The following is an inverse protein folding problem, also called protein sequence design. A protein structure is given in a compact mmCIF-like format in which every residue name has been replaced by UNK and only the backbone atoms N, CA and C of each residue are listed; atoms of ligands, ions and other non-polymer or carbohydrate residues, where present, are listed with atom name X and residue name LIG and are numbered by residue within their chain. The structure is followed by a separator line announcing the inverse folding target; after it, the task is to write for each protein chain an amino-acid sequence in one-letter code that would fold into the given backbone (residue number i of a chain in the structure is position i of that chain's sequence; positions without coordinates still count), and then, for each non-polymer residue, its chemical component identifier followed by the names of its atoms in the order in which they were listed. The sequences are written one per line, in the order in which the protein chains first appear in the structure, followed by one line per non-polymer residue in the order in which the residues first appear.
data_IF_552905148629
#
_entry.id   IF_552905148629
#
_cell.length_a   1.000
_cell.length_b   1.000
_cell.length_c   1.000
_cell.angle_alpha   90.00
_cell.angle_beta   90.00
_cell.angle_gamma   90.00
#
_symmetry.space_group_name_H-M   'P 1'
#
loop_
_entity.id
_entity.type
_entity.pdbx_description
1 polymer ?
2 non-polymer ?
3 water ?
#
# COMPACT_ATOMS: atom_id res chain seq x y z
N UNK A 6 -10.76 45.96 5.69
CA UNK A 6 -10.70 47.45 5.73
C UNK A 6 -9.30 47.92 6.16
N UNK A 7 -8.32 47.01 6.18
CA UNK A 7 -6.93 47.31 6.58
C UNK A 7 -6.09 47.71 5.37
N UNK A 8 -4.84 48.22 5.56
CA UNK A 8 -3.99 48.60 4.44
C UNK A 8 -3.43 47.32 3.80
N UNK A 9 -3.08 47.38 2.51
CA UNK A 9 -2.61 46.19 1.81
C UNK A 9 -1.08 46.12 1.92
N UNK A 10 -0.59 45.13 2.68
CA UNK A 10 0.83 44.95 2.97
C UNK A 10 1.55 44.39 1.74
N UNK A 11 2.85 44.72 1.62
CA UNK A 11 3.73 44.12 0.62
C UNK A 11 3.95 42.65 0.98
N UNK A 12 4.26 41.83 -0.03
CA UNK A 12 4.30 40.38 0.09
C UNK A 12 5.58 39.95 0.81
N UNK A 13 5.40 39.24 1.93
CA UNK A 13 6.45 38.49 2.61
C UNK A 13 6.30 37.01 2.25
N UNK A 14 7.20 36.51 1.38
CA UNK A 14 7.11 35.15 0.86
C UNK A 14 8.09 34.25 1.62
N UNK A 15 7.55 33.24 2.32
CA UNK A 15 8.34 32.20 2.97
C UNK A 15 8.48 31.03 2.01
N UNK A 16 9.68 30.81 1.41
CA UNK A 16 9.85 29.76 0.40
C UNK A 16 9.82 28.34 0.95
N UNK A 17 9.63 28.17 2.27
CA UNK A 17 9.62 26.86 2.91
C UNK A 17 8.20 26.39 3.28
N UNK A 18 7.26 27.33 3.47
CA UNK A 18 5.88 27.03 3.82
C UNK A 18 5.23 26.24 2.68
N UNK A 19 4.88 24.97 2.97
CA UNK A 19 4.27 24.08 1.98
C UNK A 19 2.88 24.59 1.64
N UNK A 20 2.53 24.73 0.34
CA UNK A 20 1.17 25.09 -0.04
C UNK A 20 0.19 23.93 0.14
N UNK A 21 -1.10 24.28 0.34
CA UNK A 21 -2.16 23.29 0.46
C UNK A 21 -2.35 22.60 -0.89
N UNK A 22 -2.46 21.26 -0.85
CA UNK A 22 -2.68 20.43 -2.03
C UNK A 22 -4.06 20.73 -2.63
N UNK A 23 -4.17 20.52 -3.95
CA UNK A 23 -5.42 20.63 -4.69
C UNK A 23 -5.96 19.24 -5.03
N UNK A 24 -5.23 18.20 -4.60
CA UNK A 24 -5.56 16.80 -4.93
C UNK A 24 -6.91 16.42 -4.34
N UNK A 25 -7.75 15.78 -5.16
CA UNK A 25 -9.05 15.27 -4.73
C UNK A 25 -8.89 13.82 -4.25
N UNK A 26 -9.42 13.52 -3.07
CA UNK A 26 -9.35 12.19 -2.49
C UNK A 26 -10.75 11.61 -2.40
N UNK A 27 -10.92 10.42 -3.02
CA UNK A 27 -12.16 9.66 -3.04
C UNK A 27 -11.83 8.23 -2.59
N UNK A 28 -12.51 7.78 -1.52
CA UNK A 28 -12.40 6.42 -1.03
C UNK A 28 -13.72 5.68 -1.32
N UNK A 29 -13.58 4.47 -1.88
CA UNK A 29 -14.70 3.60 -2.18
C UNK A 29 -14.57 2.34 -1.33
N UNK A 30 -15.59 2.06 -0.52
CA UNK A 30 -15.78 0.76 0.14
C UNK A 30 -16.92 0.05 -0.58
N UNK A 31 -16.56 -1.01 -1.33
CA UNK A 31 -17.49 -1.75 -2.17
C UNK A 31 -17.96 -2.99 -1.39
N UNK A 32 -19.18 -2.90 -0.84
CA UNK A 32 -19.81 -3.99 -0.10
C UNK A 32 -20.07 -5.16 -1.06
N UNK A 33 -19.77 -6.38 -0.59
CA UNK A 33 -20.13 -7.64 -1.25
C UNK A 33 -19.70 -7.62 -2.71
N UNK A 34 -18.38 -7.55 -3.02
CA UNK A 34 -17.92 -7.69 -4.39
C UNK A 34 -18.15 -9.15 -4.84
N UNK A 35 -18.38 -9.33 -6.14
CA UNK A 35 -18.63 -10.64 -6.73
C UNK A 35 -17.43 -11.57 -6.43
N UNK A 36 -16.22 -11.04 -6.68
CA UNK A 36 -14.96 -11.70 -6.38
C UNK A 36 -14.27 -10.93 -5.24
N UNK A 37 -13.70 -11.68 -4.29
CA UNK A 37 -13.05 -11.09 -3.13
C UNK A 37 -11.65 -10.62 -3.52
N UNK A 38 -11.30 -9.41 -3.09
CA UNK A 38 -9.97 -8.85 -3.24
C UNK A 38 -9.42 -8.50 -1.85
N UNK A 39 -8.22 -9.00 -1.55
CA UNK A 39 -7.63 -8.94 -0.22
C UNK A 39 -6.48 -7.94 -0.20
N UNK A 40 -6.42 -7.04 -1.18
CA UNK A 40 -5.42 -5.99 -1.24
C UNK A 40 -6.10 -4.63 -1.07
N UNK A 41 -5.65 -3.86 -0.07
CA UNK A 41 -6.00 -2.46 0.06
C UNK A 41 -5.39 -1.71 -1.13
N UNK A 42 -6.27 -1.14 -1.97
CA UNK A 42 -5.87 -0.48 -3.21
C UNK A 42 -5.74 1.03 -2.99
N UNK A 43 -4.49 1.52 -3.02
CA UNK A 43 -4.16 2.94 -2.85
C UNK A 43 -3.61 3.47 -4.18
N UNK A 44 -4.32 4.43 -4.77
CA UNK A 44 -4.06 4.88 -6.13
C UNK A 44 -3.69 6.37 -6.13
N UNK A 45 -2.54 6.68 -6.71
CA UNK A 45 -2.05 8.03 -6.95
C UNK A 45 -2.04 8.26 -8.47
N UNK A 46 -3.08 8.95 -8.96
CA UNK A 46 -3.35 9.13 -10.39
C UNK A 46 -3.59 10.61 -10.66
N UNK A 47 -3.16 11.10 -11.83
CA UNK A 47 -3.45 12.47 -12.25
C UNK A 47 -4.51 12.46 -13.36
N UNK A 48 -4.68 11.31 -14.03
CA UNK A 48 -5.70 11.15 -15.08
C UNK A 48 -6.60 9.96 -14.75
N UNK A 49 -7.87 10.21 -14.35
CA UNK A 49 -8.81 9.14 -13.99
C UNK A 49 -9.02 8.08 -15.08
N UNK A 50 -8.64 8.40 -16.32
CA UNK A 50 -8.77 7.48 -17.45
C UNK A 50 -7.90 6.23 -17.25
N UNK A 51 -7.06 6.21 -16.21
CA UNK A 51 -6.20 5.07 -15.91
C UNK A 51 -6.63 4.37 -14.62
N UNK A 52 -7.82 4.70 -14.09
CA UNK A 52 -8.35 4.05 -12.89
C UNK A 52 -8.63 2.58 -13.18
N UNK A 53 -9.34 2.31 -14.29
CA UNK A 53 -9.66 0.94 -14.72
C UNK A 53 -8.38 0.11 -14.77
N UNK A 54 -7.32 0.65 -15.37
CA UNK A 54 -6.02 -0.03 -15.51
C UNK A 54 -5.42 -0.36 -14.14
N UNK A 55 -5.61 0.56 -13.18
CA UNK A 55 -5.08 0.43 -11.82
C UNK A 55 -5.79 -0.72 -11.08
N UNK A 56 -7.12 -0.77 -11.18
CA UNK A 56 -7.95 -1.79 -10.53
C UNK A 56 -7.62 -3.16 -11.12
N UNK A 57 -7.40 -3.22 -12.44
CA UNK A 57 -7.13 -4.48 -13.13
C UNK A 57 -5.77 -5.05 -12.73
N UNK A 58 -4.82 -4.19 -12.36
CA UNK A 58 -3.52 -4.62 -11.84
C UNK A 58 -3.70 -5.19 -10.43
N UNK A 59 -4.59 -4.59 -9.63
CA UNK A 59 -4.91 -5.07 -8.29
C UNK A 59 -5.63 -6.42 -8.38
N UNK A 60 -6.51 -6.57 -9.38
CA UNK A 60 -7.23 -7.80 -9.65
C UNK A 60 -6.24 -8.94 -9.91
N UNK A 61 -5.16 -8.63 -10.63
CA UNK A 61 -4.18 -9.63 -11.08
C UNK A 61 -3.32 -10.12 -9.91
N UNK A 62 -2.83 -9.19 -9.09
CA UNK A 62 -1.88 -9.51 -8.03
C UNK A 62 -2.60 -10.12 -6.82
N UNK A 63 -3.94 -10.12 -6.83
CA UNK A 63 -4.75 -10.89 -5.89
C UNK A 63 -4.34 -12.37 -5.96
N UNK A 64 -3.95 -12.84 -7.16
CA UNK A 64 -3.57 -14.22 -7.40
C UNK A 64 -2.16 -14.52 -6.88
N UNK A 65 -1.44 -13.49 -6.43
CA UNK A 65 -0.08 -13.61 -5.91
C UNK A 65 -0.08 -13.69 -4.37
N UNK A 66 -1.27 -13.66 -3.75
CA UNK A 66 -1.40 -13.89 -2.31
C UNK A 66 -1.23 -15.38 -2.03
N UNK A 67 -0.60 -15.69 -0.88
CA UNK A 67 -0.37 -17.07 -0.47
C UNK A 67 -0.61 -17.20 1.03
N UNK A 68 -0.94 -18.40 1.54
CA UNK A 68 -1.07 -18.63 2.97
C UNK A 68 0.32 -18.58 3.61
N UNK A 69 0.37 -18.11 4.87
CA UNK A 69 1.55 -18.15 5.70
C UNK A 69 1.78 -19.59 6.17
N UNK A 70 2.92 -19.84 6.83
CA UNK A 70 3.20 -21.13 7.44
C UNK A 70 2.23 -21.35 8.60
N UNK A 71 1.96 -22.62 8.91
CA UNK A 71 1.00 -23.01 9.94
C UNK A 71 1.42 -22.44 11.30
N UNK A 72 2.74 -22.36 11.54
CA UNK A 72 3.26 -21.90 12.82
C UNK A 72 3.03 -20.40 12.99
N UNK A 73 2.91 -19.66 11.87
CA UNK A 73 2.57 -18.23 11.91
C UNK A 73 1.09 -18.06 12.26
N UNK A 74 0.23 -18.82 11.58
CA UNK A 74 -1.22 -18.75 11.73
C UNK A 74 -1.92 -18.90 10.38
N UNK A 75 -3.25 -18.68 10.39
CA UNK A 75 -4.08 -18.79 9.19
C UNK A 75 -4.25 -17.40 8.57
N UNK A 76 -3.31 -17.02 7.69
CA UNK A 76 -3.25 -15.69 7.12
C UNK A 76 -2.86 -15.76 5.65
N UNK A 77 -3.22 -14.73 4.88
CA UNK A 77 -2.79 -14.53 3.51
C UNK A 77 -1.82 -13.34 3.46
N UNK A 78 -0.80 -13.44 2.60
CA UNK A 78 0.15 -12.36 2.36
C UNK A 78 0.58 -12.38 0.89
N UNK A 79 0.84 -11.19 0.33
CA UNK A 79 1.43 -11.08 -1.00
C UNK A 79 2.83 -11.69 -0.97
N UNK A 80 3.07 -12.64 -1.87
CA UNK A 80 4.35 -13.32 -2.04
C UNK A 80 5.09 -12.70 -3.23
N UNK A 81 6.35 -12.30 -2.98
CA UNK A 81 7.19 -11.71 -4.01
C UNK A 81 7.45 -12.74 -5.11
N UNK A 82 7.90 -13.98 -4.80
CA UNK A 82 8.07 -15.02 -5.81
C UNK A 82 6.85 -15.29 -6.70
N UNK A 83 5.69 -15.54 -6.08
CA UNK A 83 4.46 -15.82 -6.83
C UNK A 83 4.06 -14.59 -7.64
N UNK A 84 4.30 -13.40 -7.06
CA UNK A 84 4.14 -12.12 -7.74
C UNK A 84 4.87 -12.08 -9.07
N UNK A 85 6.13 -12.55 -9.08
CA UNK A 85 6.95 -12.58 -10.29
C UNK A 85 6.30 -13.48 -11.34
N UNK A 86 5.89 -14.69 -10.92
CA UNK A 86 5.22 -15.66 -11.81
C UNK A 86 3.99 -15.00 -12.45
N UNK A 87 3.17 -14.37 -11.60
CA UNK A 87 1.91 -13.74 -12.02
C UNK A 87 2.22 -12.56 -12.95
N UNK A 88 3.27 -11.79 -12.61
CA UNK A 88 3.70 -10.63 -13.40
C UNK A 88 3.79 -10.99 -14.89
N UNK A 89 4.39 -12.17 -15.18
CA UNK A 89 4.61 -12.64 -16.54
C UNK A 89 3.29 -12.78 -17.31
N UNK A 90 2.23 -13.21 -16.61
CA UNK A 90 0.95 -13.57 -17.23
C UNK A 90 0.11 -12.34 -17.57
N UNK A 91 0.43 -11.18 -16.97
CA UNK A 91 -0.39 -9.97 -17.08
C UNK A 91 -0.34 -9.43 -18.51
N UNK A 92 -1.50 -8.99 -19.03
CA UNK A 92 -1.62 -8.30 -20.31
C UNK A 92 -2.46 -7.04 -20.12
N UNK A 93 -2.08 -5.92 -20.76
CA UNK A 93 -0.91 -5.82 -21.65
C UNK A 93 0.40 -6.11 -20.92
N UNK A 94 1.35 -6.72 -21.65
CA UNK A 94 2.61 -7.18 -21.09
C UNK A 94 3.39 -5.99 -20.53
N UNK A 95 4.32 -6.28 -19.60
CA UNK A 95 5.08 -5.26 -18.91
C UNK A 95 6.26 -5.88 -18.18
N UNK A 96 6.99 -5.07 -17.40
CA UNK A 96 8.28 -5.46 -16.83
C UNK A 96 8.30 -5.28 -15.32
N UNK A 97 8.88 -6.28 -14.65
CA UNK A 97 9.23 -6.20 -13.23
C UNK A 97 10.53 -5.40 -13.10
N UNK A 98 10.45 -4.22 -12.50
CA UNK A 98 11.58 -3.29 -12.42
C UNK A 98 12.46 -3.65 -11.23
N UNK A 99 11.84 -3.91 -10.06
CA UNK A 99 12.56 -4.32 -8.87
C UNK A 99 11.66 -5.15 -7.95
N UNK A 100 12.28 -5.87 -7.02
CA UNK A 100 11.59 -6.72 -6.04
C UNK A 100 12.44 -6.81 -4.78
N UNK A 101 11.77 -7.06 -3.64
CA UNK A 101 12.44 -7.19 -2.36
C UNK A 101 11.73 -8.27 -1.54
N UNK A 102 12.54 -9.00 -0.75
CA UNK A 102 12.09 -9.88 0.32
C UNK A 102 13.09 -9.73 1.46
N UNK A 103 12.72 -8.95 2.48
CA UNK A 103 13.64 -8.54 3.54
C UNK A 103 12.94 -8.56 4.90
N UNK A 104 13.70 -8.96 5.92
CA UNK A 104 13.28 -8.87 7.31
C UNK A 104 13.69 -7.51 7.88
N UNK A 105 12.81 -6.94 8.70
CA UNK A 105 13.05 -5.72 9.48
C UNK A 105 12.74 -6.07 10.94
N UNK A 106 13.64 -5.66 11.86
CA UNK A 106 13.49 -5.95 13.27
C UNK A 106 13.84 -4.71 14.09
N UNK A 107 13.33 -4.67 15.33
CA UNK A 107 13.64 -3.63 16.31
C UNK A 107 13.31 -4.14 17.71
N UNK A 108 13.96 -3.55 18.74
CA UNK A 108 13.84 -3.97 20.12
C UNK A 108 13.51 -2.76 21.03
N UNK A 109 12.32 -2.79 21.64
CA UNK A 109 11.90 -1.82 22.65
C UNK A 109 11.97 -0.39 22.13
N UNK A 110 11.70 -0.19 20.83
CA UNK A 110 11.72 1.14 20.20
C UNK A 110 10.28 1.58 19.99
N UNK A 111 10.08 2.87 19.70
CA UNK A 111 8.76 3.42 19.42
C UNK A 111 8.28 2.90 18.07
N UNK A 112 6.95 2.78 17.93
CA UNK A 112 6.33 2.29 16.69
C UNK A 112 6.75 3.20 15.53
N UNK A 113 6.86 4.50 15.81
CA UNK A 113 7.29 5.51 14.84
C UNK A 113 8.60 5.10 14.16
N UNK A 114 9.54 4.54 14.94
CA UNK A 114 10.83 4.11 14.42
C UNK A 114 10.62 2.98 13.41
N UNK A 115 9.78 2.00 13.78
CA UNK A 115 9.49 0.84 12.93
C UNK A 115 8.89 1.31 11.60
N UNK A 116 7.97 2.28 11.66
CA UNK A 116 7.32 2.85 10.48
C UNK A 116 8.38 3.42 9.53
N UNK A 117 9.38 4.13 10.08
CA UNK A 117 10.46 4.72 9.31
C UNK A 117 11.31 3.63 8.66
N UNK A 118 11.56 2.53 9.39
CA UNK A 118 12.36 1.41 8.89
C UNK A 118 11.68 0.82 7.65
N UNK A 119 10.37 0.55 7.76
CA UNK A 119 9.57 -0.02 6.68
C UNK A 119 9.56 0.97 5.50
N UNK A 120 9.30 2.25 5.79
CA UNK A 120 9.29 3.32 4.78
C UNK A 120 10.60 3.31 3.98
N UNK A 121 11.74 3.11 4.67
CA UNK A 121 13.06 3.10 4.03
C UNK A 121 13.13 1.99 2.97
N UNK A 122 12.48 0.85 3.22
CA UNK A 122 12.47 -0.29 2.29
C UNK A 122 11.62 0.05 1.06
N UNK A 123 10.41 0.58 1.30
CA UNK A 123 9.46 0.84 0.22
C UNK A 123 9.92 2.03 -0.63
N UNK A 124 10.69 2.95 -0.03
CA UNK A 124 11.24 4.10 -0.73
C UNK A 124 12.35 3.63 -1.69
N UNK A 125 13.13 2.64 -1.23
CA UNK A 125 14.17 1.99 -2.04
C UNK A 125 13.53 1.31 -3.26
N UNK A 126 12.35 0.73 -3.08
CA UNK A 126 11.64 0.00 -4.14
C UNK A 126 11.07 1.00 -5.16
N UNK A 127 10.54 2.13 -4.68
CA UNK A 127 9.90 3.15 -5.51
C UNK A 127 10.97 4.03 -6.19
N UNK A 128 12.01 4.40 -5.44
CA UNK A 128 13.01 5.37 -5.87
C UNK A 128 12.62 6.78 -5.46
N UNK A 129 13.60 7.71 -5.53
CA UNK A 129 13.47 9.06 -4.99
C UNK A 129 12.29 9.78 -5.65
N UNK A 130 12.35 9.92 -6.99
CA UNK A 130 11.34 10.63 -7.76
C UNK A 130 9.95 10.08 -7.44
N UNK A 131 9.82 8.75 -7.48
CA UNK A 131 8.54 8.08 -7.33
C UNK A 131 8.04 8.23 -5.88
N UNK A 132 8.93 8.03 -4.90
CA UNK A 132 8.64 8.22 -3.48
C UNK A 132 8.01 9.60 -3.27
N UNK A 133 8.68 10.64 -3.78
CA UNK A 133 8.31 12.04 -3.59
C UNK A 133 6.87 12.32 -4.00
N UNK A 134 6.43 11.74 -5.12
CA UNK A 134 5.12 12.03 -5.70
C UNK A 134 3.97 11.40 -4.90
N UNK A 135 4.29 10.42 -4.04
CA UNK A 135 3.29 9.64 -3.31
C UNK A 135 3.64 9.59 -1.81
N UNK A 136 4.46 10.54 -1.34
CA UNK A 136 5.06 10.50 0.00
C UNK A 136 3.98 10.49 1.09
N UNK A 137 2.88 11.23 0.87
CA UNK A 137 1.84 11.41 1.89
C UNK A 137 1.07 10.11 2.08
N UNK A 138 0.60 9.51 0.98
CA UNK A 138 -0.17 8.27 1.00
C UNK A 138 0.72 7.11 1.47
N UNK A 139 1.99 7.13 1.05
CA UNK A 139 2.95 6.08 1.40
C UNK A 139 3.15 6.06 2.92
N UNK A 140 3.40 7.24 3.50
CA UNK A 140 3.61 7.39 4.94
C UNK A 140 2.36 6.96 5.71
N UNK A 141 1.20 7.48 5.29
CA UNK A 141 -0.09 7.15 5.89
C UNK A 141 -0.33 5.63 5.83
N UNK A 142 -0.02 5.01 4.68
CA UNK A 142 -0.28 3.60 4.43
C UNK A 142 0.56 2.70 5.35
N UNK A 143 1.82 3.08 5.57
CA UNK A 143 2.72 2.34 6.46
C UNK A 143 2.31 2.59 7.91
N UNK A 144 1.92 3.84 8.23
CA UNK A 144 1.42 4.18 9.55
C UNK A 144 0.22 3.29 9.90
N UNK A 145 -0.68 3.10 8.93
CA UNK A 145 -1.92 2.36 9.13
C UNK A 145 -1.68 0.84 9.09
N UNK A 146 -0.43 0.42 8.85
CA UNK A 146 -0.03 -0.99 8.94
C UNK A 146 0.24 -1.38 10.41
N UNK A 147 0.71 -0.43 11.21
CA UNK A 147 1.16 -0.70 12.58
C UNK A 147 0.24 -0.04 13.62
N UNK A 148 -0.53 0.98 13.20
CA UNK A 148 -1.46 1.68 14.08
C UNK A 148 -2.79 1.88 13.36
N UNK A 149 -3.80 2.39 14.09
CA UNK A 149 -5.16 2.60 13.58
C UNK A 149 -5.75 1.26 13.12
N UNK A 150 -5.50 0.20 13.88
CA UNK A 150 -5.81 -1.16 13.47
C UNK A 150 -7.20 -1.58 13.92
N UNK A 151 -7.81 -0.84 14.86
CA UNK A 151 -9.09 -1.21 15.45
C UNK A 151 -10.21 -1.16 14.39
N UNK A 152 -10.31 -0.04 13.68
CA UNK A 152 -11.34 0.13 12.65
C UNK A 152 -11.04 -0.75 11.42
N UNK A 153 -9.80 -1.25 11.33
CA UNK A 153 -9.34 -2.07 10.21
C UNK A 153 -9.43 -3.57 10.52
N UNK A 154 -9.61 -3.94 11.80
CA UNK A 154 -9.27 -5.29 12.29
C UNK A 154 -10.04 -6.38 11.53
N UNK A 155 -11.26 -6.09 11.04
CA UNK A 155 -12.09 -7.11 10.40
C UNK A 155 -12.14 -6.92 8.88
N UNK A 156 -11.27 -6.07 8.32
CA UNK A 156 -11.27 -5.78 6.89
C UNK A 156 -10.53 -6.88 6.13
N UNK A 157 -10.66 -6.86 4.79
CA UNK A 157 -10.32 -7.98 3.92
C UNK A 157 -8.82 -8.09 3.66
N UNK A 158 -8.05 -7.04 3.99
CA UNK A 158 -6.62 -6.98 3.67
C UNK A 158 -5.74 -7.36 4.86
N UNK A 159 -6.34 -7.48 6.05
CA UNK A 159 -5.61 -7.79 7.28
C UNK A 159 -6.07 -9.14 7.82
N UNK A 160 -5.11 -10.00 8.19
CA UNK A 160 -5.38 -11.33 8.70
C UNK A 160 -4.61 -11.54 10.01
N UNK A 161 -5.32 -12.03 11.03
CA UNK A 161 -4.73 -12.30 12.33
C UNK A 161 -4.29 -13.76 12.39
N UNK A 162 -3.02 -13.96 12.79
CA UNK A 162 -2.42 -15.28 13.00
C UNK A 162 -2.44 -15.64 14.48
N UNK A 163 -1.42 -16.41 14.91
CA UNK A 163 -1.30 -16.90 16.28
C UNK A 163 -1.28 -15.72 17.25
N UNK A 164 -1.85 -15.95 18.45
CA UNK A 164 -2.07 -14.91 19.46
C UNK A 164 -1.72 -15.48 20.83
N UNK A 165 -0.47 -15.27 21.27
CA UNK A 165 0.02 -15.70 22.57
C UNK A 165 -0.06 -14.53 23.55
N UNK A 166 0.39 -14.76 24.80
CA UNK A 166 0.36 -13.75 25.85
C UNK A 166 1.45 -12.69 25.62
N UNK A 167 2.47 -13.03 24.82
CA UNK A 167 3.65 -12.19 24.64
C UNK A 167 3.75 -11.63 23.21
N UNK A 168 2.98 -12.17 22.26
CA UNK A 168 3.19 -11.89 20.84
C UNK A 168 1.88 -11.98 20.07
N UNK A 169 1.74 -11.12 19.04
CA UNK A 169 0.67 -11.20 18.05
C UNK A 169 1.27 -11.27 16.65
N UNK A 170 0.78 -12.24 15.87
CA UNK A 170 1.10 -12.40 14.46
C UNK A 170 -0.07 -11.86 13.63
N UNK A 171 0.23 -11.08 12.58
CA UNK A 171 -0.77 -10.68 11.59
C UNK A 171 -0.10 -10.32 10.26
N UNK A 172 -0.88 -10.41 9.17
CA UNK A 172 -0.45 -9.99 7.85
C UNK A 172 -1.29 -8.79 7.41
N UNK A 173 -0.70 -8.00 6.51
CA UNK A 173 -1.29 -6.78 5.99
C UNK A 173 -0.90 -6.64 4.52
N UNK A 174 -1.89 -6.44 3.65
CA UNK A 174 -1.71 -6.48 2.21
C UNK A 174 -2.21 -5.17 1.61
N UNK A 175 -1.29 -4.39 1.04
CA UNK A 175 -1.59 -3.09 0.47
C UNK A 175 -0.95 -3.03 -0.92
N UNK A 176 -1.62 -2.30 -1.83
CA UNK A 176 -1.15 -2.14 -3.20
C UNK A 176 -1.21 -0.65 -3.59
N UNK A 177 -0.09 -0.18 -4.15
CA UNK A 177 0.06 1.18 -4.66
C UNK A 177 0.06 1.15 -6.18
N UNK A 178 -0.84 1.93 -6.80
CA UNK A 178 -0.84 2.18 -8.23
C UNK A 178 -0.50 3.66 -8.47
N UNK A 179 0.57 3.92 -9.23
CA UNK A 179 1.05 5.29 -9.43
C UNK A 179 1.11 5.62 -10.92
N UNK A 180 0.48 6.74 -11.28
CA UNK A 180 0.47 7.30 -12.63
C UNK A 180 0.43 8.83 -12.52
N UNK A 181 1.55 9.48 -12.88
CA UNK A 181 1.66 10.93 -12.81
C UNK A 181 2.86 11.37 -13.67
N UNK A 182 3.34 12.60 -13.44
CA UNK A 182 4.45 13.18 -14.19
C UNK A 182 5.72 12.31 -14.08
N UNK A 183 5.91 11.67 -12.92
CA UNK A 183 7.12 10.90 -12.61
C UNK A 183 7.07 9.51 -13.25
N UNK A 184 5.93 9.13 -13.85
CA UNK A 184 5.75 7.79 -14.45
C UNK A 184 5.74 7.86 -15.98
N UNK A 185 5.27 8.98 -16.55
CA UNK A 185 5.32 9.22 -17.99
C UNK A 185 4.32 8.35 -18.75
N UNK A 186 4.84 7.34 -19.45
CA UNK A 186 4.04 6.50 -20.34
C UNK A 186 3.62 5.17 -19.72
N UNK A 187 4.15 4.87 -18.52
CA UNK A 187 3.82 3.66 -17.79
C UNK A 187 3.09 4.03 -16.49
N UNK A 188 2.22 3.12 -16.03
CA UNK A 188 1.74 3.09 -14.67
C UNK A 188 2.61 2.11 -13.88
N UNK A 189 2.98 2.49 -12.65
CA UNK A 189 3.72 1.64 -11.74
C UNK A 189 2.74 0.99 -10.76
N UNK A 190 2.99 -0.28 -10.43
CA UNK A 190 2.20 -1.03 -9.46
C UNK A 190 3.14 -1.71 -8.46
N UNK A 191 2.91 -1.44 -7.17
CA UNK A 191 3.76 -1.92 -6.09
C UNK A 191 2.90 -2.61 -5.03
N UNK A 192 2.64 -3.92 -5.16
CA UNK A 192 2.00 -4.68 -4.09
C UNK A 192 2.97 -4.90 -2.93
N UNK A 193 2.45 -4.95 -1.71
CA UNK A 193 3.25 -5.16 -0.50
C UNK A 193 2.53 -6.17 0.39
N UNK A 194 3.23 -7.25 0.74
CA UNK A 194 2.78 -8.22 1.73
C UNK A 194 3.59 -8.11 3.01
N UNK A 195 2.93 -7.71 4.09
CA UNK A 195 3.54 -7.63 5.41
C UNK A 195 3.21 -8.87 6.21
N UNK A 196 4.25 -9.49 6.79
CA UNK A 196 4.13 -10.55 7.78
C UNK A 196 4.76 -10.03 9.08
N UNK A 197 3.90 -9.72 10.06
CA UNK A 197 4.29 -8.95 11.24
C UNK A 197 4.13 -9.79 12.50
N UNK A 198 5.22 -9.92 13.26
CA UNK A 198 5.21 -10.36 14.64
C UNK A 198 5.53 -9.16 15.54
N UNK A 199 4.71 -8.95 16.58
CA UNK A 199 4.85 -7.82 17.48
C UNK A 199 4.66 -8.30 18.92
N UNK A 200 5.48 -7.76 19.83
CA UNK A 200 5.60 -8.20 21.22
C UNK A 200 4.54 -7.55 22.10
N UNK A 201 3.27 -7.77 21.75
CA UNK A 201 2.12 -7.29 22.51
C UNK A 201 0.93 -8.21 22.21
N UNK A 202 -0.04 -8.26 23.14
CA UNK A 202 -1.29 -8.99 22.92
C UNK A 202 -2.17 -8.15 21.99
N UNK A 203 -3.12 -8.82 21.33
CA UNK A 203 -3.92 -8.23 20.26
C UNK A 203 -4.64 -6.98 20.77
N UNK A 204 -5.25 -7.07 21.96
CA UNK A 204 -6.03 -5.98 22.56
C UNK A 204 -5.20 -4.69 22.63
N UNK A 205 -3.90 -4.83 22.90
CA UNK A 205 -2.96 -3.70 22.97
C UNK A 205 -2.61 -3.24 21.54
N UNK A 206 -2.37 -4.20 20.64
CA UNK A 206 -2.00 -3.92 19.27
C UNK A 206 -3.12 -3.10 18.59
N UNK A 207 -4.37 -3.50 18.82
CA UNK A 207 -5.53 -2.86 18.20
C UNK A 207 -5.57 -1.35 18.49
N UNK A 208 -4.87 -0.92 19.56
CA UNK A 208 -4.88 0.48 19.97
C UNK A 208 -3.45 1.02 20.09
N UNK A 209 -2.50 0.38 19.41
CA UNK A 209 -1.14 0.91 19.29
C UNK A 209 -1.19 2.26 18.57
N UNK A 210 -0.37 3.20 19.06
CA UNK A 210 -0.12 4.47 18.40
C UNK A 210 1.38 4.58 18.13
N UNK A 211 1.77 5.66 17.46
CA UNK A 211 3.16 5.94 17.08
C UNK A 211 4.03 6.17 18.32
N UNK A 212 3.39 6.53 19.45
CA UNK A 212 4.06 6.83 20.72
C UNK A 212 4.40 5.53 21.47
N UNK A 213 3.58 4.49 21.27
CA UNK A 213 3.76 3.21 21.95
C UNK A 213 5.12 2.61 21.59
N UNK A 214 5.65 1.78 22.52
CA UNK A 214 6.90 1.06 22.34
C UNK A 214 6.62 -0.43 22.17
N UNK A 215 7.42 -1.10 21.34
CA UNK A 215 7.25 -2.51 21.03
C UNK A 215 8.47 -3.02 20.26
N UNK A 216 8.71 -4.33 20.36
CA UNK A 216 9.68 -5.03 19.54
C UNK A 216 8.94 -5.68 18.36
N UNK A 217 9.53 -5.60 17.16
CA UNK A 217 8.95 -6.16 15.96
C UNK A 217 9.95 -7.10 15.28
N UNK A 218 9.41 -8.18 14.70
CA UNK A 218 10.07 -8.97 13.67
C UNK A 218 9.12 -9.00 12.46
N UNK A 219 9.55 -8.38 11.35
CA UNK A 219 8.67 -8.16 10.21
C UNK A 219 9.37 -8.60 8.93
N UNK A 220 8.64 -9.33 8.09
CA UNK A 220 9.05 -9.67 6.73
C UNK A 220 8.22 -8.81 5.77
N UNK A 221 8.92 -8.16 4.83
CA UNK A 221 8.30 -7.35 3.78
C UNK A 221 8.61 -8.00 2.44
N UNK A 222 7.56 -8.24 1.64
CA UNK A 222 7.68 -8.75 0.28
C UNK A 222 6.91 -7.82 -0.66
N UNK A 223 7.60 -7.36 -1.70
CA UNK A 223 7.08 -6.37 -2.62
C UNK A 223 7.82 -6.49 -3.95
N UNK A 224 7.20 -5.95 -5.01
CA UNK A 224 7.87 -5.75 -6.28
C UNK A 224 7.26 -4.51 -6.95
N UNK A 225 7.97 -4.01 -7.97
CA UNK A 225 7.60 -2.83 -8.72
C UNK A 225 7.41 -3.24 -10.18
N UNK A 226 6.23 -2.96 -10.72
CA UNK A 226 5.81 -3.44 -12.02
C UNK A 226 5.32 -2.27 -12.87
N UNK A 227 6.03 -2.02 -13.96
CA UNK A 227 5.66 -1.01 -14.95
C UNK A 227 4.81 -1.66 -16.03
N UNK A 228 3.62 -1.09 -16.27
CA UNK A 228 2.73 -1.48 -17.36
C UNK A 228 2.49 -0.24 -18.23
N UNK A 229 2.78 -0.29 -19.55
CA UNK A 229 2.47 0.83 -20.44
C UNK A 229 1.01 1.25 -20.31
N UNK A 230 0.74 2.56 -20.38
CA UNK A 230 -0.58 3.11 -20.08
C UNK A 230 -1.58 2.73 -21.16
N UNK A 231 -2.84 2.50 -20.74
CA UNK A 231 -3.97 2.21 -21.59
C UNK A 231 -5.17 3.03 -21.08
N UNK A 232 -5.49 4.12 -21.79
CA UNK A 232 -6.67 4.92 -21.49
C UNK A 232 -7.93 4.08 -21.71
N UNK A 233 -8.97 4.36 -20.91
CA UNK A 233 -10.23 3.61 -20.95
C UNK A 233 -11.41 4.56 -21.11
N UNK A 234 -11.14 5.79 -21.61
CA UNK A 234 -12.13 6.87 -21.66
C UNK A 234 -13.30 6.52 -22.58
N UNK A 235 -13.06 5.63 -23.56
CA UNK A 235 -14.04 5.29 -24.60
C UNK A 235 -14.93 4.10 -24.19
N UNK A 236 -14.48 3.31 -23.19
CA UNK A 236 -15.20 2.13 -22.74
C UNK A 236 -16.36 2.56 -21.83
N UNK A 237 -17.43 1.74 -21.69
CA UNK A 237 -18.54 2.07 -20.81
C UNK A 237 -18.16 1.84 -19.33
N UNK A 238 -18.89 2.52 -18.43
CA UNK A 238 -18.63 2.45 -17.00
C UNK A 238 -18.85 1.01 -16.51
N UNK A 239 -19.81 0.30 -17.13
CA UNK A 239 -20.07 -1.11 -16.84
C UNK A 239 -18.76 -1.92 -16.79
N UNK A 240 -17.79 -1.55 -17.64
CA UNK A 240 -16.47 -2.20 -17.70
C UNK A 240 -15.66 -1.94 -16.43
N UNK A 241 -15.86 -0.76 -15.81
CA UNK A 241 -15.18 -0.39 -14.56
C UNK A 241 -15.84 -1.12 -13.38
N UNK A 242 -17.18 -1.13 -13.38
CA UNK A 242 -17.97 -1.88 -12.41
C UNK A 242 -17.52 -3.35 -12.40
N UNK A 243 -17.27 -3.89 -13.61
CA UNK A 243 -16.85 -5.27 -13.80
C UNK A 243 -15.46 -5.51 -13.22
N UNK A 244 -14.52 -4.57 -13.48
CA UNK A 244 -13.15 -4.66 -12.99
C UNK A 244 -13.10 -4.62 -11.45
N UNK A 245 -13.93 -3.76 -10.86
CA UNK A 245 -14.05 -3.63 -9.41
C UNK A 245 -14.54 -4.97 -8.83
N UNK A 246 -15.52 -5.58 -9.51
CA UNK A 246 -16.13 -6.85 -9.10
C UNK A 246 -15.18 -8.03 -9.35
N UNK A 247 -14.17 -7.83 -10.21
CA UNK A 247 -13.19 -8.85 -10.55
C UNK A 247 -13.73 -9.85 -11.58
N UNK A 248 -14.74 -9.42 -12.35
CA UNK A 248 -15.40 -10.27 -13.33
C UNK A 248 -15.02 -9.86 -14.76
N UNK A 249 -14.26 -8.77 -14.91
CA UNK A 249 -13.84 -8.28 -16.22
C UNK A 249 -12.70 -9.15 -16.74
X LIG B 1 4.53 13.36 5.16
#
# INVERSE_FOLDING_TARGET
MENLNHSPLEDIKVNPWKTPQSTARVITLRVEDPNEINNLLSINEIDNPNYILQAIMLANAFQNALVPTSTDFGDALRFSMPKGLEIANTITPMGAVVSYVDQNVTQTNNQVSVMINKVLEVLKTVLGVALSGSVIDQLTAAVTNTFTNLNTQKNEAWIFWGKETANQTNYTYNVLFAIQNAQTGGVMYCVPVGFEIKVSAVKEQVLFFTIQDSASYNVNIQSLKFAQPLVSSSQYPIADLTSAINGTL
NA NA
#
